data_IF_490742818057
#
_entry.id   IF_490742818057
#
_cell.length_a   1.000
_cell.length_b   1.000
_cell.length_c   1.000
_cell.angle_alpha   90.00
_cell.angle_beta   90.00
_cell.angle_gamma   90.00
#
_symmetry.space_group_name_H-M   'P 1'
#
loop_
_entity.id
_entity.type
_entity.pdbx_description
1 polymer ?
#
# COMPACT_ATOMS: atom_id res chain seq x y z
N UNK A 1 24.00 -0.67 -7.48
CA UNK A 1 24.52 -0.09 -8.63
C UNK A 1 24.98 -1.65 -9.35
N UNK A 2 25.13 -2.94 -8.87
CA UNK A 2 25.07 -4.00 -9.92
C UNK A 2 23.33 -4.51 -10.33
N UNK A 3 22.70 -4.48 -9.66
CA UNK A 3 21.55 -4.67 -9.66
C UNK A 3 20.63 -3.79 -10.64
N UNK A 4 21.12 -2.65 -10.89
CA UNK A 4 20.28 -1.20 -11.84
C UNK A 4 20.77 -1.91 -13.41
N UNK A 5 22.22 -2.22 -13.23
CA UNK A 5 22.56 -3.06 -14.57
C UNK A 5 22.05 -3.94 -14.82
N UNK A 6 21.69 -4.76 -13.66
CA UNK A 6 21.41 -6.24 -14.69
C UNK A 6 19.47 -6.07 -14.78
N UNK A 7 18.91 -5.35 -14.39
CA UNK A 7 17.58 -4.61 -14.59
C UNK A 7 17.63 -4.04 -15.79
N UNK A 8 18.37 -3.51 -16.42
CA UNK A 8 18.26 -2.77 -17.91
C UNK A 8 18.99 -4.09 -18.74
N UNK A 9 20.31 -4.93 -18.53
CA UNK A 9 20.26 -6.06 -19.40
C UNK A 9 18.95 -6.74 -19.69
N UNK A 10 17.87 -7.10 -18.31
CA UNK A 10 17.15 -8.23 -18.35
C UNK A 10 15.88 -7.44 -19.42
N UNK A 11 15.43 -6.35 -19.00
CA UNK A 11 14.64 -5.22 -20.39
C UNK A 11 15.42 -5.36 -20.91
N UNK A 12 16.52 -5.41 -22.08
CA UNK A 12 17.45 -5.28 -22.82
C UNK A 12 17.11 -6.69 -23.90
N UNK A 13 17.38 -7.69 -23.05
CA UNK A 13 17.84 -8.73 -23.49
C UNK A 13 16.16 -9.51 -24.11
N UNK A 14 14.94 -9.11 -23.00
CA UNK A 14 13.77 -9.30 -22.56
C UNK A 14 12.97 -8.65 -24.55
N UNK A 15 13.50 -7.29 -24.55
CA UNK A 15 13.48 -6.69 -25.48
C UNK A 15 13.47 -7.40 -27.21
N UNK A 16 14.83 -8.24 -26.99
CA UNK A 16 15.62 -8.57 -27.86
C UNK A 16 14.96 -10.26 -28.28
N UNK A 17 14.81 -10.97 -27.16
CA UNK A 17 13.57 -12.20 -27.26
C UNK A 17 12.47 -12.10 -27.99
N UNK A 18 11.65 -10.52 -27.58
CA UNK A 18 10.51 -10.36 -27.94
C UNK A 18 10.46 -9.94 -29.56
N UNK A 19 11.88 -9.47 -29.85
CA UNK A 19 11.65 -9.20 -31.49
C UNK A 19 12.03 -10.41 -32.22
N UNK A 20 12.45 -11.62 -31.38
CA UNK A 20 12.92 -12.61 -32.09
C UNK A 20 11.36 -13.88 -32.71
N UNK A 21 10.70 -13.48 -31.26
CA UNK A 21 9.25 -14.15 -31.75
C UNK A 21 8.28 -13.50 -32.27
N UNK A 22 8.41 -12.29 -32.64
CA UNK A 22 7.77 -11.63 -33.35
C UNK A 22 8.25 -11.62 -34.88
N UNK A 23 9.11 -11.98 -35.36
CA UNK A 23 10.04 -11.66 -36.55
C UNK A 23 9.63 -12.90 -37.10
N UNK A 24 9.73 -14.03 -36.39
CA UNK A 24 9.28 -15.51 -36.60
C UNK A 24 7.72 -15.87 -37.44
N UNK A 25 6.63 -15.47 -36.21
CA UNK A 25 5.13 -15.55 -36.48
C UNK A 25 4.04 -14.61 -35.98
N UNK A 26 4.23 -13.51 -35.86
CA UNK A 26 2.89 -12.70 -35.78
C UNK A 26 2.91 -11.54 -35.68
N UNK A 27 2.49 -10.87 -37.37
CA UNK A 27 1.93 -9.69 -37.36
C UNK A 27 1.12 -9.03 -36.74
N UNK A 28 0.27 -9.87 -36.14
CA UNK A 28 -1.00 -9.55 -35.49
C UNK A 28 -1.74 -9.38 -33.89
N UNK A 29 -0.50 -9.86 -33.32
CA UNK A 29 -0.22 -9.88 -31.64
C UNK A 29 0.92 -8.57 -31.60
N UNK A 30 0.35 -7.43 -31.31
CA UNK A 30 1.24 -6.29 -31.94
C UNK A 30 2.37 -5.85 -30.75
N UNK A 31 3.49 -5.87 -31.22
CA UNK A 31 4.58 -4.77 -30.85
C UNK A 31 3.84 -4.20 -29.77
N UNK A 32 4.03 -4.34 -28.50
CA UNK A 32 3.60 -3.22 -27.77
C UNK A 32 3.15 -3.36 -26.15
N UNK A 33 2.37 -4.50 -25.82
CA UNK A 33 2.13 -4.45 -24.26
C UNK A 33 3.16 -4.62 -23.79
N UNK A 34 4.27 -5.70 -23.43
CA UNK A 34 5.48 -6.03 -22.70
C UNK A 34 6.76 -4.83 -23.08
N UNK A 35 6.83 -4.09 -24.05
CA UNK A 35 7.70 -3.28 -24.03
C UNK A 35 7.52 -1.86 -23.72
N UNK A 36 5.95 -1.81 -23.97
CA UNK A 36 5.37 -0.39 -23.22
C UNK A 36 5.58 -0.43 -21.50
N UNK A 37 5.21 -1.54 -21.23
CA UNK A 37 5.31 -1.62 -19.77
C UNK A 37 6.44 -1.38 -19.44
N UNK A 38 7.82 -2.50 -20.09
CA UNK A 38 8.95 -1.94 -19.59
C UNK A 38 9.55 -0.53 -19.72
N UNK A 39 8.91 0.15 -20.85
CA UNK A 39 9.23 1.90 -21.17
C UNK A 39 8.48 2.51 -20.07
N UNK A 40 7.46 1.85 -19.33
CA UNK A 40 6.56 2.67 -18.76
C UNK A 40 7.30 2.85 -16.97
N UNK A 41 7.94 1.07 -17.00
CA UNK A 41 8.58 1.54 -15.34
C UNK A 41 9.84 1.83 -15.42
N UNK A 42 10.48 1.67 -17.14
CA UNK A 42 12.30 2.60 -16.90
C UNK A 42 11.62 3.93 -16.42
N UNK A 43 10.74 4.39 -17.37
CA UNK A 43 10.62 5.82 -17.16
C UNK A 43 9.76 6.66 -15.74
N UNK A 44 9.12 5.43 -15.40
CA UNK A 44 8.96 5.84 -13.49
C UNK A 44 10.23 5.84 -12.61
N UNK A 45 11.22 4.87 -12.96
CA UNK A 45 12.31 4.42 -12.25
C UNK A 45 13.43 5.64 -12.18
N UNK A 46 13.52 6.37 -13.69
CA UNK A 46 14.43 7.24 -14.46
C UNK A 46 13.94 8.79 -13.72
N UNK A 47 12.10 8.85 -13.75
CA UNK A 47 11.84 9.77 -13.25
C UNK A 47 11.67 10.13 -11.60
N UNK A 48 11.73 8.82 -11.09
CA UNK A 48 11.38 9.08 -9.52
C UNK A 48 12.77 9.11 -8.73
N UNK A 49 14.06 8.81 -9.28
CA UNK A 49 15.35 8.75 -8.85
C UNK A 49 16.38 10.08 -9.36
N UNK A 50 16.03 10.62 -10.81
CA UNK A 50 16.95 11.32 -11.12
C UNK A 50 16.57 12.34 -11.60
N UNK A 51 15.46 12.87 -11.67
CA UNK A 51 14.91 13.96 -12.26
C UNK A 51 14.65 15.41 -10.85
N UNK A 52 14.68 15.02 -9.46
CA UNK A 52 14.23 15.89 -8.62
C UNK A 52 14.94 16.97 -8.77
N UNK A 53 13.99 18.16 -8.36
CA UNK A 53 14.48 19.93 -8.80
C UNK A 53 14.52 19.69 -7.16
N UNK A 54 15.86 21.00 -6.91
CA UNK A 54 16.13 21.42 -5.06
C UNK A 54 14.99 21.91 -4.71
N UNK A 55 14.08 22.49 -5.17
CA UNK A 55 12.56 22.86 -4.54
C UNK A 55 11.73 22.59 -3.68
N UNK A 56 12.17 20.72 -3.80
CA UNK A 56 11.51 19.89 -3.32
C UNK A 56 12.02 19.54 -2.13
N UNK A 57 13.31 19.63 -1.23
CA UNK A 57 13.99 19.02 0.17
C UNK A 57 13.01 20.02 0.96
N UNK A 58 13.05 19.06 2.16
CA UNK A 58 12.14 19.12 3.21
C UNK A 58 12.65 20.73 4.09
N UNK A 59 13.67 20.63 3.80
CA UNK A 59 14.94 21.75 4.25
C UNK A 59 14.43 23.55 4.23
N UNK A 60 13.76 23.40 2.55
CA UNK A 60 13.57 24.84 2.06
C UNK A 60 12.66 25.34 3.04
N UNK A 61 11.49 24.64 2.88
CA UNK A 61 10.04 25.10 3.89
C UNK A 61 10.07 25.35 5.14
N UNK A 62 9.93 23.29 5.62
CA UNK A 62 10.25 23.02 6.91
C UNK A 62 11.75 22.42 7.59
N UNK A 63 12.59 23.91 7.96
CA UNK A 63 13.71 23.42 8.32
C UNK A 63 14.00 22.46 9.28
N UNK A 64 12.89 22.70 10.49
CA UNK A 64 12.86 22.18 11.69
C UNK A 64 12.07 20.76 11.48
N UNK A 65 11.73 20.36 10.58
CA UNK A 65 11.50 19.06 10.63
C UNK A 65 12.87 18.53 9.62
N UNK A 66 13.50 18.88 8.74
CA UNK A 66 14.74 18.17 8.75
C UNK A 66 15.65 18.29 9.45
N UNK A 67 15.93 18.79 10.37
CA UNK A 67 16.84 18.95 11.49
C UNK A 67 16.09 17.49 12.64
N UNK A 68 14.56 16.97 12.81
CA UNK A 68 14.42 16.30 13.05
C UNK A 68 14.34 15.15 12.28
N UNK A 69 14.52 15.07 10.96
CA UNK A 69 15.43 13.50 9.83
C UNK A 69 16.33 13.68 10.53
N UNK A 70 17.29 14.69 10.56
CA UNK A 70 18.49 14.09 10.74
C UNK A 70 19.17 13.84 12.05
N UNK A 71 18.19 13.89 13.10
CA UNK A 71 18.10 13.40 14.18
C UNK A 71 17.82 12.07 14.43
N UNK A 72 16.46 11.70 13.67
CA UNK A 72 16.52 9.95 13.37
C UNK A 72 17.51 9.04 12.75
N UNK A 73 17.98 10.22 11.94
CA UNK A 73 19.55 9.51 11.00
C UNK A 73 20.50 9.04 12.27
N UNK A 74 20.61 9.80 13.08
CA UNK A 74 21.91 9.49 14.41
C UNK A 74 20.92 8.18 15.04
N UNK A 75 19.97 8.70 15.44
CA UNK A 75 18.78 7.73 16.41
C UNK A 75 18.57 5.77 16.09
N UNK A 76 18.50 6.24 14.90
CA UNK A 76 18.61 4.67 13.91
C UNK A 76 19.08 4.54 12.94
N UNK A 77 20.79 4.10 13.11
CA UNK A 77 21.39 4.01 12.04
C UNK A 77 21.10 2.83 11.46
N UNK A 78 21.08 1.92 11.96
CA UNK A 78 20.73 -0.10 11.39
C UNK A 78 19.33 0.84 10.24
N UNK A 79 18.92 1.52 10.10
CA UNK A 79 18.22 2.00 9.23
C UNK A 79 18.15 2.41 8.04
N UNK A 80 19.32 2.87 8.27
CA UNK A 80 20.17 3.80 6.80
C UNK A 80 19.65 4.75 6.41
N UNK A 81 18.82 5.42 7.43
CA UNK A 81 18.28 6.83 6.57
C UNK A 81 19.12 8.20 6.18
N UNK A 82 20.49 7.80 6.42
CA UNK A 82 21.19 8.98 6.01
C UNK A 82 21.63 8.22 4.21
N UNK A 83 20.88 7.07 3.81
CA UNK A 83 21.33 7.03 2.59
C UNK A 83 20.12 7.45 1.42
N UNK A 84 18.92 7.92 2.06
CA UNK A 84 17.49 8.33 1.82
C UNK A 84 17.39 9.42 1.70
N UNK A 85 16.64 10.30 0.42
CA UNK A 85 16.11 11.60 1.30
C UNK A 85 15.00 12.15 1.33
N UNK A 86 14.83 13.18 2.33
CA UNK A 86 13.48 13.43 3.18
C UNK A 86 13.14 14.42 1.98
N UNK A 87 12.07 14.34 1.42
CA UNK A 87 11.41 15.11 0.43
C UNK A 87 10.06 15.71 0.32
N UNK A 88 9.13 16.98 0.39
CA UNK A 88 8.45 17.25 0.34
C UNK A 88 7.33 17.02 0.03
N UNK A 89 8.01 16.90 -1.68
CA UNK A 89 6.90 16.55 -2.91
C UNK A 89 7.65 15.61 -3.69
N UNK A 90 6.42 14.64 -4.78
CA UNK A 90 7.05 14.11 -5.51
C UNK A 90 6.23 14.84 -6.70
N UNK A 91 7.56 15.50 -7.07
CA UNK A 91 7.36 16.67 -8.57
C UNK A 91 5.91 17.05 -8.91
N UNK A 92 5.53 16.98 -9.89
CA UNK A 92 4.07 17.88 -10.11
C UNK A 92 2.89 16.98 -9.59
N UNK A 93 3.09 15.97 -8.91
CA UNK A 93 1.90 15.70 -7.61
C UNK A 93 1.80 17.26 -6.58
N UNK A 94 0.36 17.59 -6.97
CA UNK A 94 0.17 18.73 -5.47
C UNK A 94 0.21 18.03 -4.13
N UNK A 95 1.53 19.49 -3.06
CA UNK A 95 1.63 18.66 -1.84
C UNK A 95 0.27 18.36 -1.44
N UNK A 96 -1.08 18.56 -1.84
CA UNK A 96 -2.14 18.17 -1.16
C UNK A 96 -2.52 16.98 -1.09
N UNK A 97 -2.01 16.57 -2.33
CA UNK A 97 -2.56 14.81 -2.42
C UNK A 97 -1.22 13.64 -2.54
N UNK A 98 -0.58 14.42 -1.46
CA UNK A 98 0.42 13.53 -1.03
C UNK A 98 0.51 13.15 0.30
N UNK A 99 0.13 11.55 0.46
CA UNK A 99 -0.11 11.08 1.44
C UNK A 99 1.88 9.96 1.85
N UNK A 100 2.16 9.74 3.45
CA UNK A 100 3.22 9.13 3.64
C UNK A 100 3.54 8.11 2.84
N UNK A 101 4.29 8.42 2.08
CA UNK A 101 4.78 7.20 0.84
C UNK A 101 6.35 7.29 0.53
N UNK A 102 6.85 6.07 0.17
CA UNK A 102 8.26 5.95 -0.51
C UNK A 102 8.23 5.95 -1.95
N UNK A 103 9.39 5.74 -2.38
CA UNK A 103 9.87 5.49 -3.33
C UNK A 103 11.23 4.21 -3.69
N UNK A 104 12.09 4.55 -4.77
CA UNK A 104 13.22 3.62 -4.38
C UNK A 104 14.50 4.22 -3.50
N UNK A 105 14.20 5.36 -2.76
CA UNK A 105 15.29 6.02 -2.11
C UNK A 105 15.04 7.45 -1.73
N UNK A 106 13.70 7.42 -1.73
CA UNK A 106 13.18 8.93 -1.47
C UNK A 106 11.87 8.67 -0.16
N UNK A 107 11.71 9.74 0.75
CA UNK A 107 10.90 9.83 1.82
C UNK A 107 9.80 11.04 1.66
N UNK A 108 8.17 10.43 1.45
CA UNK A 108 8.06 11.71 1.75
C UNK A 108 6.92 11.69 2.19
N UNK A 109 6.32 12.73 3.30
CA UNK A 109 5.29 12.73 4.11
C UNK A 109 4.12 13.89 3.50
N UNK A 110 3.13 13.60 4.35
CA UNK A 110 2.07 14.89 3.99
C UNK A 110 2.26 16.38 4.40
N UNK A 111 1.51 17.46 3.61
CA UNK A 111 2.22 18.54 4.33
C UNK A 111 1.59 19.13 5.58
N UNK A 112 0.38 18.50 6.28
CA UNK A 112 -0.14 18.93 7.55
C UNK A 112 1.17 17.58 8.94
N UNK A 113 1.85 16.98 8.40
CA UNK A 113 2.47 15.94 8.72
C UNK A 113 4.30 17.01 9.11
N UNK A 114 4.04 17.17 8.31
CA UNK A 114 5.74 17.86 8.02
C UNK A 114 5.48 19.51 8.53
N UNK A 115 4.44 19.72 8.18
CA UNK A 115 4.42 21.57 9.55
C UNK A 115 4.21 21.14 10.54
N UNK A 116 3.43 20.05 11.17
CA UNK A 116 3.28 19.49 12.92
C UNK A 116 4.43 19.37 13.37
N UNK A 117 5.52 18.38 12.36
CA UNK A 117 6.43 18.10 12.96
C UNK A 117 7.68 19.19 12.92
N UNK A 118 7.41 20.44 12.35
CA UNK A 118 8.54 21.34 11.94
C UNK A 118 8.55 22.28 13.30
N UNK A 119 6.69 22.69 13.66
CA UNK A 119 6.61 23.39 15.03
C UNK A 119 6.82 22.49 16.36
N UNK A 120 6.69 21.22 16.42
CA UNK A 120 6.83 20.33 17.39
C UNK A 120 8.54 20.46 17.40
N UNK A 121 9.54 20.31 16.86
CA UNK A 121 10.38 20.40 16.53
C UNK A 121 11.76 21.30 17.17
N UNK A 122 10.96 22.18 16.44
CA UNK A 122 11.21 23.40 17.02
C UNK A 122 11.20 24.08 18.54
N UNK A 123 10.32 23.67 18.87
CA UNK A 123 9.78 23.54 20.66
C UNK A 123 10.64 22.83 21.35
N UNK A 124 11.29 21.73 20.89
CA UNK A 124 12.29 21.00 21.48
C UNK A 124 13.85 21.51 21.16
N UNK A 125 14.16 22.07 20.06
CA UNK A 125 15.09 22.86 19.48
C UNK A 125 15.56 24.30 20.53
N UNK A 126 13.91 25.11 20.92
CA UNK A 126 14.12 26.40 21.46
C UNK A 126 14.12 25.79 23.00
N UNK A 127 14.15 24.38 23.72
CA UNK A 127 14.41 24.10 25.04
C UNK A 127 12.96 23.96 25.69
N UNK A 128 11.87 24.38 25.04
CA UNK A 128 10.15 23.98 25.53
C UNK A 128 10.41 22.21 25.38
N UNK A 129 9.43 22.08 26.53
CA UNK A 129 8.64 20.79 26.74
C UNK A 129 7.86 20.56 26.09
N UNK A 130 7.66 19.24 25.32
CA UNK A 130 6.63 18.77 24.70
C UNK A 130 5.82 18.22 25.57
N UNK A 131 4.18 18.60 25.42
CA UNK A 131 3.11 18.26 26.06
C UNK A 131 3.04 15.95 25.25
N UNK A 132 2.07 15.71 26.46
CA UNK A 132 2.47 14.04 25.76
C UNK A 132 1.91 13.91 24.77
N UNK A 133 0.68 14.53 24.16
CA UNK A 133 0.20 14.32 22.99
C UNK A 133 0.57 14.75 21.91
N UNK A 134 1.86 15.73 21.83
CA UNK A 134 2.43 15.82 21.21
C UNK A 134 3.81 14.89 20.77
N UNK A 135 3.97 14.62 22.20
CA UNK A 135 5.11 13.53 22.26
C UNK A 135 5.10 12.23 21.29
N UNK A 136 3.59 11.74 21.78
CA UNK A 136 3.03 10.71 20.57
C UNK A 136 2.61 11.03 19.39
N UNK A 137 2.40 12.07 18.84
CA UNK A 137 2.71 12.34 17.57
C UNK A 137 4.08 12.24 17.11
N UNK A 138 4.56 12.53 17.49
CA UNK A 138 5.96 12.67 17.10
C UNK A 138 6.40 11.23 17.35
N UNK A 139 6.20 10.49 18.11
CA UNK A 139 6.42 9.13 17.63
C UNK A 139 5.91 8.50 16.51
N UNK A 140 4.82 8.62 16.64
CA UNK A 140 3.79 8.20 15.24
C UNK A 140 4.51 8.27 14.40
N UNK A 141 4.85 9.66 13.88
CA UNK A 141 5.81 10.26 12.83
C UNK A 141 7.08 9.06 12.74
N UNK A 142 7.59 8.97 13.70
CA UNK A 142 9.07 8.48 13.57
C UNK A 142 8.47 6.77 13.17
N UNK A 143 7.41 6.18 13.54
CA UNK A 143 6.96 4.74 13.46
C UNK A 143 7.31 4.65 11.53
N UNK A 144 6.27 5.88 11.23
CA UNK A 144 5.70 6.24 9.89
C UNK A 144 7.45 6.20 9.19
N UNK A 145 8.24 6.64 9.67
CA UNK A 145 9.64 7.09 9.15
C UNK A 145 9.96 6.27 8.36
N UNK A 146 10.69 5.00 9.99
CA UNK A 146 11.03 3.67 9.83
C UNK A 146 10.42 2.71 9.18
N UNK A 147 8.84 2.80 8.52
CA UNK A 147 8.18 2.49 8.24
C UNK A 147 8.35 2.07 6.53
N UNK A 148 8.26 3.79 6.10
CA UNK A 148 8.57 4.18 4.55
C UNK A 148 10.29 3.24 4.47
N UNK A 149 10.83 3.79 5.33
CA UNK A 149 12.41 3.16 5.31
C UNK A 149 12.07 1.55 4.92
N UNK A 150 11.44 0.66 5.46
CA UNK A 150 11.32 -0.62 5.66
C UNK A 150 11.52 -0.88 4.05
N UNK A 151 10.27 -0.34 3.54
CA UNK A 151 10.00 -0.75 1.84
C UNK A 151 10.89 -0.25 0.90
N UNK A 152 11.73 1.01 1.35
CA UNK A 152 12.92 1.29 0.46
C UNK A 152 14.06 0.17 0.79
N UNK A 153 14.50 -0.20 1.94
CA UNK A 153 15.32 -1.65 2.30
C UNK A 153 15.19 -3.37 1.52
N UNK A 154 14.17 -3.38 1.57
CA UNK A 154 13.23 -4.49 1.04
C UNK A 154 13.19 -4.15 -0.58
N UNK A 155 13.49 -2.96 -1.44
CA UNK A 155 13.69 -2.31 -2.36
C UNK A 155 12.03 -2.90 -3.46
N UNK A 156 10.81 -2.59 -2.37
CA UNK A 156 9.76 -2.87 -2.47
C UNK A 156 9.00 -2.54 -4.01
N UNK A 157 9.31 -1.78 -4.69
CA UNK A 157 8.83 -1.10 -5.68
C UNK A 157 10.06 -1.54 -6.97
N UNK A 158 11.18 -2.17 -6.39
CA UNK A 158 12.22 -2.48 -7.31
C UNK A 158 11.30 -3.90 -7.72
N UNK A 159 10.99 -4.74 -6.21
CA UNK A 159 10.12 -6.04 -6.37
C UNK A 159 9.07 -6.31 -7.61
N UNK A 160 8.47 -5.06 -7.06
CA UNK A 160 7.27 -4.98 -7.47
C UNK A 160 7.07 -4.69 -9.08
N UNK A 161 7.97 -3.70 -9.79
CA UNK A 161 8.51 -3.58 -10.83
C UNK A 161 8.71 -4.81 -11.50
N UNK A 162 9.60 -5.73 -10.83
CA UNK A 162 10.09 -7.18 -11.32
C UNK A 162 8.84 -8.17 -11.59
N UNK A 163 8.15 -7.82 -10.75
CA UNK A 163 7.14 -9.19 -10.27
C UNK A 163 5.68 -8.81 -11.59
N UNK A 164 5.72 -7.54 -11.99
CA UNK A 164 4.72 -6.71 -12.38
C UNK A 164 5.01 -7.33 -14.31
N UNK A 165 6.62 -7.28 -14.67
CA UNK A 165 7.23 -7.53 -15.72
C UNK A 165 7.00 -9.22 -15.40
N UNK A 166 7.46 -9.94 -14.68
CA UNK A 166 7.23 -11.44 -14.47
C UNK A 166 5.69 -11.83 -15.06
N UNK A 167 5.14 -11.58 -14.28
CA UNK A 167 3.60 -11.74 -14.15
C UNK A 167 3.13 -11.79 -15.81
N UNK A 168 2.91 -10.16 -16.04
CA UNK A 168 2.33 -10.20 -17.34
C UNK A 168 3.22 -11.34 -18.49
N UNK A 169 4.63 -11.08 -18.93
CA UNK A 169 5.17 -12.17 -19.51
C UNK A 169 4.59 -13.40 -19.15
N UNK A 170 4.88 -14.38 -18.29
CA UNK A 170 4.35 -15.13 -17.75
C UNK A 170 2.63 -15.42 -18.34
N UNK A 171 1.69 -14.28 -18.05
CA UNK A 171 -0.24 -14.66 -18.64
C UNK A 171 -0.01 -14.58 -19.83
N UNK A 172 0.93 -13.69 -20.78
CA UNK A 172 1.18 -13.99 -21.94
C UNK A 172 1.57 -15.16 -22.77
N UNK A 173 2.76 -15.60 -22.00
CA UNK A 173 3.18 -16.78 -22.37
C UNK A 173 1.78 -18.00 -21.81
N UNK A 174 1.53 -18.06 -21.73
CA UNK A 174 -0.18 -18.82 -21.31
C UNK A 174 -1.16 -18.69 -22.14
N UNK A 175 -1.46 -17.50 -22.31
CA UNK A 175 -2.65 -17.36 -23.49
C UNK A 175 -1.84 -17.41 -24.55
N UNK A 176 -0.64 -17.68 -25.23
CA UNK A 176 -0.17 -18.13 -26.28
C UNK A 176 0.05 -19.55 -26.40
N UNK A 177 0.44 -20.31 -25.15
CA UNK A 177 0.26 -21.76 -25.28
C UNK A 177 -1.68 -21.99 -25.33
N UNK A 178 -1.95 -21.41 -24.57
CA UNK A 178 -3.57 -21.68 -24.79
C UNK A 178 -3.78 -21.33 -26.25
N UNK A 179 -3.95 -20.30 -26.95
CA UNK A 179 -4.34 -19.98 -28.20
C UNK A 179 -3.87 -21.28 -29.15
N UNK A 180 -2.26 -21.81 -28.84
CA UNK A 180 -1.90 -22.65 -29.74
C UNK A 180 -3.06 -24.12 -29.57
N UNK A 181 -3.87 -24.58 -28.60
CA UNK A 181 -4.71 -25.37 -28.33
C UNK A 181 -5.65 -25.63 -29.11
N UNK A 182 -6.60 -27.12 -28.60
CA UNK A 182 -8.17 -26.98 -29.62
C UNK A 182 -9.03 -26.33 -28.67
N UNK A 183 -8.48 -26.19 -27.33
CA UNK A 183 -9.04 -25.50 -26.43
C UNK A 183 -10.12 -24.06 -26.49
N UNK A 184 -9.35 -23.70 -27.25
CA UNK A 184 -10.45 -22.26 -27.01
C UNK A 184 -11.66 -22.63 -28.49
N UNK A 185 -11.18 -23.33 -29.58
CA UNK A 185 -11.79 -23.90 -30.41
C UNK A 185 -13.35 -25.20 -29.95
N UNK A 186 -13.09 -25.24 -29.17
CA UNK A 186 -14.08 -26.24 -27.88
C UNK A 186 -14.86 -25.20 -27.43
N UNK A 187 -14.61 -24.58 -26.28
CA UNK A 187 -14.83 -23.30 -25.31
C UNK A 187 -15.64 -22.56 -26.59
N UNK A 188 -14.95 -22.17 -27.55
CA UNK A 188 -16.51 -21.17 -28.49
C UNK A 188 -17.17 -22.17 -29.06
N UNK A 189 -17.43 -23.41 -29.32
CA UNK A 189 -18.36 -24.31 -29.91
C UNK A 189 -19.33 -24.72 -28.41
N UNK A 190 -18.54 -24.81 -27.63
CA UNK A 190 -19.70 -24.99 -25.96
C UNK A 190 -20.41 -23.74 -26.09
N UNK A 191 -19.56 -22.06 -26.10
CA UNK A 191 -20.67 -21.24 -25.77
C UNK A 191 -21.72 -20.87 -26.91
N UNK A 192 -21.22 -21.66 -28.43
CA UNK A 192 -22.09 -21.03 -29.63
C UNK A 192 -23.45 -22.27 -29.10
N UNK A 193 -23.37 -23.74 -28.83
CA UNK A 193 -24.10 -24.16 -28.88
C UNK A 193 -25.38 -24.26 -27.51
N UNK A 194 -24.77 -23.57 -26.36
CA UNK A 194 -25.20 -24.06 -24.62
C UNK A 194 -25.90 -22.50 -25.10
N UNK A 195 -25.66 -21.35 -25.33
CA UNK A 195 -26.20 -20.41 -25.54
C UNK A 195 -26.95 -19.70 -26.49
N UNK A 196 -27.19 -20.30 -27.86
CA UNK A 196 -27.46 -20.17 -29.32
C UNK A 196 -26.62 -18.63 -30.04
N UNK A 197 -25.44 -18.96 -29.62
CA UNK A 197 -24.87 -17.28 -30.00
C UNK A 197 -23.84 -17.49 -31.43
N UNK A 198 -23.96 -16.37 -32.00
CA UNK A 198 -22.96 -16.64 -33.21
C UNK A 198 -21.55 -16.48 -33.24
N UNK A 199 -20.80 -17.11 -33.91
CA UNK A 199 -19.06 -17.43 -33.81
C UNK A 199 -18.52 -16.00 -33.35
N UNK A 200 -19.08 -14.50 -33.53
CA UNK A 200 -18.20 -13.47 -33.63
C UNK A 200 -18.73 -13.48 -32.28
N UNK A 201 -19.56 -13.28 -31.13
CA UNK A 201 -20.34 -13.14 -30.18
C UNK A 201 -19.66 -14.54 -29.17
N UNK A 202 -19.60 -15.19 -29.51
CA UNK A 202 -18.91 -16.52 -28.48
C UNK A 202 -17.51 -16.38 -28.67
N UNK A 203 -16.81 -16.36 -29.53
CA UNK A 203 -15.19 -15.36 -29.35
C UNK A 203 -15.20 -14.52 -28.38
N UNK A 204 -15.96 -13.19 -28.68
CA UNK A 204 -15.83 -12.07 -27.52
C UNK A 204 -15.98 -12.28 -26.58
N UNK A 205 -16.99 -13.20 -26.27
CA UNK A 205 -17.50 -13.28 -24.85
C UNK A 205 -16.15 -13.99 -23.92
N UNK A 206 -15.69 -15.81 -25.06
CA UNK A 206 -14.66 -16.26 -24.62
C UNK A 206 -13.57 -15.39 -23.92
N UNK A 207 -12.56 -14.56 -25.23
CA UNK A 207 -11.86 -13.94 -24.82
C UNK A 207 -12.17 -12.73 -23.28
N UNK A 208 -13.22 -11.94 -23.72
CA UNK A 208 -13.56 -11.51 -22.24
C UNK A 208 -13.62 -12.37 -21.33
N UNK A 209 -14.12 -13.36 -21.09
CA UNK A 209 -13.86 -14.47 -19.86
C UNK A 209 -12.22 -14.36 -19.32
N UNK A 210 -11.15 -14.68 -20.30
CA UNK A 210 -10.40 -15.10 -20.38
C UNK A 210 -9.59 -13.72 -19.59
N UNK A 211 -10.06 -12.49 -20.20
CA UNK A 211 -9.28 -11.04 -19.59
C UNK A 211 -9.97 -11.22 -18.07
N UNK A 212 -11.27 -11.17 -17.57
CA UNK A 212 -11.02 -11.02 -16.30
C UNK A 212 -10.70 -12.42 -15.27
N UNK A 213 -10.31 -13.39 -16.24
CA UNK A 213 -9.80 -14.55 -15.48
C UNK A 213 -8.32 -14.14 -15.28
N UNK A 214 -7.47 -13.80 -15.88
CA UNK A 214 -6.35 -12.75 -16.10
C UNK A 214 -6.04 -11.75 -15.24
N UNK A 215 -7.01 -10.35 -14.92
CA UNK A 215 -6.94 -9.67 -14.52
C UNK A 215 -7.33 -10.76 -12.34
N UNK A 216 -8.22 -11.28 -12.75
CA UNK A 216 -8.56 -11.86 -11.82
C UNK A 216 -7.38 -12.38 -10.66
N UNK A 217 -6.44 -13.21 -11.44
CA UNK A 217 -5.00 -13.83 -11.30
C UNK A 217 -4.10 -12.91 -11.01
N UNK A 218 -4.01 -12.22 -11.51
CA UNK A 218 -2.65 -10.81 -11.96
C UNK A 218 -3.31 -9.99 -10.19
N UNK A 219 -4.11 -9.55 -9.68
CA UNK A 219 -4.90 -8.57 -9.11
C UNK A 219 -4.81 -9.58 -7.66
N UNK A 220 -5.24 -11.13 -7.49
CA UNK A 220 -4.40 -11.83 -6.90
C UNK A 220 -3.28 -12.02 -5.85
N UNK A 221 -2.74 -12.33 -7.27
CA UNK A 221 -0.96 -12.53 -7.12
C UNK A 221 -0.47 -11.02 -6.19
N UNK A 222 -0.53 -10.08 -6.76
CA UNK A 222 -0.62 -8.48 -6.81
C UNK A 222 -0.90 -8.31 -5.22
N UNK A 223 -1.77 -8.94 -5.06
CA UNK A 223 -2.43 -8.03 -3.43
C UNK A 223 -1.40 -8.81 -1.98
N UNK A 224 -1.53 -10.54 -2.47
CA UNK A 224 -0.24 -11.17 -1.74
C UNK A 224 0.91 -10.39 -1.65
N UNK A 225 1.52 -10.20 -2.84
CA UNK A 225 2.75 -9.66 -2.43
C UNK A 225 3.06 -8.41 -1.95
N UNK A 226 1.78 -7.57 -2.10
CA UNK A 226 1.96 -6.49 -0.88
C UNK A 226 1.81 -6.38 -0.09
N UNK A 227 0.67 -7.06 0.41
CA UNK A 227 0.78 -7.98 2.00
C UNK A 227 2.12 -8.44 2.59
N UNK A 228 2.99 -9.10 1.54
CA UNK A 228 3.94 -9.73 2.42
C UNK A 228 5.24 -8.36 2.69
N UNK A 229 4.83 -7.69 1.18
CA UNK A 229 5.61 -5.97 1.94
C UNK A 229 5.66 -5.34 2.97
N UNK A 230 4.02 -5.32 3.34
CA UNK A 230 3.42 -4.45 4.77
C UNK A 230 3.86 -5.37 5.89
N UNK A 231 3.86 -6.22 5.80
CA UNK A 231 4.56 -7.54 6.93
C UNK A 231 5.56 -7.51 7.27
N UNK A 232 6.75 -7.39 6.28
CA UNK A 232 8.21 -7.15 6.30
C UNK A 232 8.20 -5.91 6.21
N UNK A 233 7.82 -4.68 6.05
CA UNK A 233 7.96 -3.31 6.85
C UNK A 233 7.70 -3.37 8.07
N UNK A 234 6.27 -3.64 8.68
CA UNK A 234 6.29 -4.31 10.09
C UNK A 234 6.95 -4.70 11.51
N UNK A 235 7.57 -5.83 10.60
CA UNK A 235 8.47 -6.05 11.28
C UNK A 235 9.76 -5.80 11.48
N UNK A 236 10.30 -5.07 10.42
CA UNK A 236 11.34 -3.79 10.59
C UNK A 236 11.16 -2.59 11.36
N UNK A 237 9.89 -2.33 11.68
CA UNK A 237 9.76 -1.31 12.39
C UNK A 237 9.63 -1.74 14.32
N UNK A 238 9.02 -2.77 14.09
CA UNK A 238 9.37 -3.68 15.08
C UNK A 238 11.09 -4.56 15.52
N UNK A 239 11.63 -4.23 14.49
CA UNK A 239 13.06 -4.55 15.34
C UNK A 239 13.83 -3.53 15.59
N UNK A 240 13.51 -1.90 14.68
CA UNK A 240 14.41 -1.02 15.00
C UNK A 240 13.94 0.08 15.68
N UNK A 241 12.86 0.29 15.82
CA UNK A 241 11.95 1.50 16.38
C UNK A 241 12.03 1.32 17.98
N UNK A 242 12.31 2.54 18.54
CA UNK A 242 12.10 2.61 20.17
C UNK A 242 10.99 2.11 20.72
N UNK A 243 10.91 2.52 21.92
CA UNK A 243 9.17 2.14 22.80
C UNK A 243 8.24 3.39 22.20
N UNK A 244 9.05 4.55 22.55
CA UNK A 244 8.05 5.76 22.07
C UNK A 244 7.37 6.06 20.60
N UNK A 245 8.13 5.18 19.25
CA UNK A 245 7.87 5.11 18.39
C UNK A 245 6.93 4.13 18.31
N UNK A 246 7.00 2.72 18.85
CA UNK A 246 5.97 1.76 18.75
C UNK A 246 4.58 2.01 19.17
N UNK A 247 4.68 2.52 20.59
CA UNK A 247 3.27 3.06 20.94
C UNK A 247 3.08 4.50 20.03
N UNK A 248 3.29 5.14 19.42
CA UNK A 248 3.03 5.90 17.77
C UNK A 248 2.67 5.34 17.09
N UNK A 249 3.09 4.06 16.34
CA UNK A 249 2.87 2.81 15.99
C UNK A 249 1.01 2.63 16.27
N UNK A 250 0.84 1.99 17.49
CA UNK A 250 -0.12 1.87 18.00
C UNK A 250 -1.20 2.29 17.82
N UNK A 251 -1.19 3.66 17.97
CA UNK A 251 -1.81 4.89 18.16
C UNK A 251 -2.48 5.44 16.37
N UNK A 252 -1.64 5.21 15.60
CA UNK A 252 -1.94 5.47 14.06
C UNK A 252 -2.26 4.06 13.40
N UNK A 253 -2.42 2.69 13.66
CA UNK A 253 -3.54 1.46 13.32
C UNK A 253 -4.76 1.79 14.54
N UNK A 254 -4.44 2.51 15.24
CA UNK A 254 -6.30 2.76 16.24
C UNK A 254 -6.75 4.22 15.74
N UNK A 255 -6.08 4.59 14.74
CA UNK A 255 -6.93 6.22 14.14
C UNK A 255 -8.33 5.70 13.56
N UNK A 256 -9.49 5.94 14.08
CA UNK A 256 -10.79 5.50 13.53
C UNK A 256 -10.79 5.96 11.93
N UNK A 257 -9.72 6.31 11.48
CA UNK A 257 -9.92 7.11 9.94
C UNK A 257 -8.88 5.89 9.43
N UNK A 258 -8.27 4.67 9.67
CA UNK A 258 -7.46 3.92 9.84
C UNK A 258 -8.20 2.40 10.39
N UNK A 259 -8.89 2.57 11.65
CA UNK A 259 -10.05 1.13 11.77
C UNK A 259 -10.85 1.51 11.92
N UNK A 260 -11.72 1.92 10.98
CA UNK A 260 -13.22 2.10 10.87
C UNK A 260 -14.30 1.40 12.20
N UNK A 261 -13.50 0.11 12.84
CA UNK A 261 -14.34 -0.69 13.31
C UNK A 261 -13.54 -0.36 14.58
N UNK A 262 -13.01 0.51 15.13
CA UNK A 262 -12.10 0.40 16.28
C UNK A 262 -13.20 1.50 17.80
N UNK A 263 -14.23 1.86 16.85
CA UNK A 263 -15.10 2.63 18.13
C UNK A 263 -16.49 2.14 17.84
N UNK A 264 -17.30 0.90 17.41
CA UNK A 264 -18.56 0.87 16.98
C UNK A 264 -19.27 0.60 18.08
N UNK A 265 -18.58 -0.11 18.98
CA UNK A 265 -19.48 -0.35 20.43
C UNK A 265 -19.90 0.61 21.09
N UNK A 266 -19.22 2.30 20.75
CA UNK A 266 -19.78 3.51 21.86
C UNK A 266 -20.55 4.05 20.64
N UNK A 267 -20.78 4.04 19.47
CA UNK A 267 -21.59 4.51 18.56
C UNK A 267 -23.51 3.97 18.53
N UNK A 268 -23.59 4.99 18.36
CA UNK A 268 -25.30 5.33 18.47
C UNK A 268 -26.22 5.50 17.07
N UNK A 269 -27.06 5.22 17.32
CA UNK A 269 -27.95 5.62 15.95
C UNK A 269 -28.27 6.86 16.13
N UNK A 270 -27.63 7.92 15.22
CA UNK A 270 -28.07 9.49 15.17
C UNK A 270 -29.45 9.57 16.01
N UNK A 271 -30.18 10.84 16.72
CA UNK A 271 -31.48 10.60 16.52
C UNK A 271 -31.80 11.75 15.55
N UNK A 272 -32.88 11.10 15.00
CA UNK A 272 -33.41 12.01 13.83
C UNK A 272 -34.42 12.95 13.82
N UNK A 273 -33.64 14.42 12.99
CA UNK A 273 -34.81 15.46 13.56
C UNK A 273 -36.44 14.98 13.11
N UNK A 274 -37.63 15.29 13.87
CA UNK A 274 -38.82 14.82 13.95
C UNK A 274 -39.08 15.47 12.41
N UNK A 275 -40.30 15.01 11.57
CA UNK A 275 -40.71 15.41 10.34
C UNK A 275 -41.86 15.27 10.26
N UNK A 276 -42.75 16.38 10.10
CA UNK A 276 -44.45 16.54 10.36
C UNK A 276 -44.92 15.57 8.79
N UNK A 277 -44.42 15.07 7.52
CA UNK A 277 -44.98 14.13 6.65
C UNK A 277 -45.08 12.88 6.81
N UNK A 278 -45.91 12.10 6.24
CA UNK A 278 -45.82 10.90 6.40
C UNK A 278 -45.25 9.84 5.43
N UNK A 279 -44.95 10.57 4.41
CA UNK A 279 -43.56 10.15 3.78
C UNK A 279 -42.38 10.28 4.31
N UNK A 280 -41.88 11.25 4.69
CA UNK A 280 -40.51 11.65 5.62
C UNK A 280 -40.46 10.74 6.80
N UNK A 281 -41.71 10.46 7.35
CA UNK A 281 -41.72 9.30 8.73
C UNK A 281 -41.25 8.04 8.88
N UNK A 282 -42.06 7.66 7.12
CA UNK A 282 -41.86 6.53 6.65
C UNK A 282 -40.06 6.09 6.09
N UNK A 283 -39.84 7.19 5.81
CA UNK A 283 -37.95 7.56 5.12
C UNK A 283 -37.41 7.35 6.43
N UNK A 284 -37.79 7.95 7.52
CA UNK A 284 -36.88 7.63 8.87
C UNK A 284 -36.86 7.00 9.53
N UNK A 285 -38.00 5.80 9.75
CA UNK A 285 -38.24 4.82 10.08
C UNK A 285 -37.34 3.52 9.38
N UNK A 286 -37.08 3.27 8.07
CA UNK A 286 -36.66 3.06 7.32
C UNK A 286 -35.45 2.91 7.32
N UNK A 287 -34.29 4.30 7.20
CA UNK A 287 -33.30 4.26 7.57
C UNK A 287 -32.99 3.95 8.97
N UNK A 288 -33.74 4.14 9.63
CA UNK A 288 -32.98 3.97 11.37
C UNK A 288 -32.77 2.69 11.33
N UNK A 289 -34.14 1.53 10.93
CA UNK A 289 -33.81 -0.03 10.92
C UNK A 289 -32.94 0.03 9.89
N UNK A 290 -32.18 0.41 8.70
CA UNK A 290 -31.39 0.14 8.45
C UNK A 290 -29.95 0.79 8.82
N UNK A 291 -29.77 1.38 9.59
CA UNK A 291 -28.68 1.90 10.60
C UNK A 291 -28.27 1.55 11.18
N UNK A 292 -29.59 1.02 12.44
CA UNK A 292 -29.38 -0.29 13.30
C UNK A 292 -28.82 -1.43 13.13
N UNK A 293 -29.67 -2.00 12.18
CA UNK A 293 -28.81 -3.20 11.18
C UNK A 293 -27.48 -3.36 10.87
N UNK A 294 -27.04 -2.33 10.43
CA UNK A 294 -25.92 -2.29 9.41
C UNK A 294 -24.80 -1.96 11.10
N UNK A 295 -25.54 -1.12 12.24
CA UNK A 295 -24.24 -1.13 13.38
C UNK A 295 -24.26 -1.98 14.02
N UNK A 296 -25.43 -3.08 14.04
CA UNK A 296 -25.68 -4.49 14.79
C UNK A 296 -24.90 -5.53 13.74
N UNK A 297 -24.33 -5.74 12.56
CA UNK A 297 -23.55 -6.02 12.04
C UNK A 297 -22.08 -6.13 11.88
N UNK A 298 -21.59 -4.42 11.83
CA UNK A 298 -20.54 -3.85 11.95
C UNK A 298 -19.85 -4.39 13.62
N UNK A 299 -20.88 -4.09 14.63
CA UNK A 299 -20.45 -5.11 15.73
C UNK A 299 -20.22 -6.48 15.96
N UNK A 300 -20.85 -6.99 15.41
CA UNK A 300 -20.56 -8.60 15.25
C UNK A 300 -19.74 -8.62 14.53
N UNK A 301 -19.49 -8.19 13.37
CA UNK A 301 -18.37 -8.28 12.19
C UNK A 301 -16.60 -8.06 13.45
N UNK A 302 -16.43 -7.09 14.39
CA UNK A 302 -15.49 -6.67 15.11
C UNK A 302 -15.43 -7.91 16.34
N UNK A 303 -16.36 -8.30 16.19
CA UNK A 303 -16.71 -9.99 17.17
C UNK A 303 -15.83 -10.60 17.14
N UNK A 304 -16.03 -11.37 15.79
CA UNK A 304 -15.56 -12.54 15.06
C UNK A 304 -14.38 -12.15 14.44
N UNK A 305 -13.31 -12.66 14.89
CA UNK A 305 -11.91 -12.99 14.30
C UNK A 305 -11.86 -12.85 12.89
N UNK A 306 -12.63 -14.33 12.40
CA UNK A 306 -12.79 -14.70 10.95
C UNK A 306 -13.84 -13.36 10.30
N UNK A 307 -15.03 -13.02 10.70
CA UNK A 307 -15.81 -11.93 10.06
C UNK A 307 -15.07 -11.12 9.45
N UNK A 308 -14.66 -10.78 10.73
CA UNK A 308 -13.26 -9.27 11.27
C UNK A 308 -12.35 -9.43 9.72
N UNK A 309 -11.77 -10.21 10.08
CA UNK A 309 -10.48 -10.98 8.71
C UNK A 309 -11.27 -10.46 7.45
N UNK A 310 -12.39 -11.09 6.84
CA UNK A 310 -13.15 -10.97 5.68
C UNK A 310 -13.39 -9.84 5.47
N UNK A 311 -13.80 -9.24 6.23
CA UNK A 311 -14.71 -7.50 6.00
C UNK A 311 -12.95 -6.58 6.06
N UNK A 312 -12.31 -6.65 6.61
CA UNK A 312 -11.02 -6.13 6.10
C UNK A 312 -10.53 -6.29 5.16
N UNK A 313 -10.06 -7.81 4.68
CA UNK A 313 -9.91 -8.20 3.31
C UNK A 313 -10.48 -7.87 1.90
N UNK A 314 -11.56 -7.61 2.44
CA UNK A 314 -12.75 -6.76 1.11
C UNK A 314 -12.84 -5.58 0.91
N UNK A 315 -12.04 -4.40 2.33
CA UNK A 315 -11.84 -3.46 1.76
C UNK A 315 -10.35 -2.75 1.71
N UNK A 316 -9.47 -3.54 2.67
CA UNK A 316 -8.15 -3.75 1.94
C UNK A 316 -7.36 -4.93 1.73
N UNK A 317 -7.44 -5.54 0.73
CA UNK A 317 -6.85 -6.44 0.39
C UNK A 317 -5.46 -6.59 0.33
N UNK A 318 -5.14 -5.74 0.97
CA UNK A 318 -3.42 -5.33 0.95
C UNK A 318 -2.76 -5.69 2.35
N UNK A 319 -3.40 -4.70 2.80
CA UNK A 319 -2.82 -4.61 4.58
C UNK A 319 -3.68 -5.99 5.74
N UNK A 320 -2.54 -6.62 6.43
CA UNK A 320 -3.03 -6.95 7.48
C UNK A 320 -4.55 -5.66 8.31
N UNK A 321 -5.10 -6.45 9.23
CA UNK A 321 -6.22 -5.67 10.05
C UNK A 321 -5.19 -4.98 10.96
N UNK A 322 -5.91 -3.35 11.15
CA UNK A 322 -5.12 -2.66 11.70
C UNK A 322 -4.98 -2.97 13.35
N UNK A 323 -6.03 -3.83 13.72
CA UNK A 323 -5.96 -4.10 15.32
C UNK A 323 -4.90 -4.96 15.41
N UNK A 324 -5.15 -5.74 14.05
CA UNK A 324 -3.63 -6.99 14.18
C UNK A 324 -2.36 -6.76 14.42
N UNK A 325 -2.18 -5.71 13.88
CA UNK A 325 -0.91 -4.93 13.45
C UNK A 325 -0.67 -4.11 14.77
N UNK A 326 -1.65 -3.58 15.31
CA UNK A 326 -1.49 -3.01 16.66
C UNK A 326 -1.15 -3.50 18.12
N UNK A 327 -2.15 -4.44 17.67
CA UNK A 327 -1.75 -6.07 18.72
C UNK A 327 -0.03 -6.74 18.89
N UNK A 328 0.17 -6.97 17.57
CA UNK A 328 1.33 -7.22 17.20
C UNK A 328 2.74 -6.36 17.72
N UNK A 329 2.25 -4.80 17.54
CA UNK A 329 3.07 -3.55 18.01
C UNK A 329 3.42 -4.11 19.64
N UNK A 330 1.71 -4.07 20.55
CA UNK A 330 1.76 -4.19 21.81
C UNK A 330 2.61 -5.83 22.36
N UNK A 331 2.76 -6.34 21.99
CA UNK A 331 3.62 -7.97 22.14
C UNK A 331 5.05 -7.47 21.58
N UNK A 332 5.45 -6.82 21.09
CA UNK A 332 7.04 -6.50 21.13
C UNK A 332 7.32 -5.40 22.07
N UNK A 333 6.18 -4.72 22.54
CA UNK A 333 6.54 -3.77 24.09
C UNK A 333 6.63 -4.71 24.71
N UNK A 334 5.93 -5.17 24.99
CA UNK A 334 5.68 -6.31 26.58
C UNK A 334 7.17 -6.94 26.13
N UNK A 335 7.54 -7.79 25.42
CA UNK A 335 8.45 -8.98 25.25
C UNK A 335 9.76 -7.63 25.33
N UNK A 336 10.07 -6.76 25.31
CA UNK A 336 10.81 -6.18 25.47
C UNK A 336 10.77 -5.32 26.79
N UNK A 337 9.81 -4.73 27.61
CA UNK A 337 9.94 -4.61 28.73
C UNK A 337 10.43 -6.05 29.52
N UNK A 338 9.90 -7.03 29.23
CA UNK A 338 9.98 -8.42 30.15
C UNK A 338 11.74 -8.80 30.15
N UNK A 339 12.29 -8.24 29.07
CA UNK A 339 13.64 -8.22 28.29
C UNK A 339 14.31 -7.52 29.58
N UNK A 340 14.22 -6.15 29.50
CA UNK A 340 14.63 -5.35 30.52
C UNK A 340 14.72 -5.34 31.79
N UNK A 341 13.51 -5.57 32.32
CA UNK A 341 13.67 -6.21 33.62
C UNK A 341 13.71 -7.91 34.43
N UNK A 342 13.97 -8.64 33.01
CA UNK A 342 14.85 -9.78 33.75
C UNK A 342 16.45 -9.46 33.39
N UNK A 343 17.35 -8.80 32.57
CA UNK A 343 18.60 -7.71 32.62
C UNK A 343 18.69 -7.24 33.96
N UNK A 344 18.31 -6.49 34.52
CA UNK A 344 18.22 -5.70 35.28
C UNK A 344 18.56 -6.65 36.88
N UNK A 345 18.17 -8.30 36.57
CA UNK A 345 18.02 -9.20 38.04
C UNK A 345 19.08 -10.52 37.83
N UNK A 346 20.16 -9.74 37.20
CA UNK A 346 21.21 -10.09 36.87
C UNK A 346 22.80 -9.14 37.19
#
# INVERSE_FOLDING_TARGET
MKKSKLFFILVFCFSFVERQVEATYLPQVGMGFTGLISFFLLKQYVDTNYLVQEKHLVATDYAYAQMWYDAMVIKYPDAHLSQKLFLQNWRTIDLKAINHCSSFSHIYFPQESLKTINDLYKKTVDGENLTQEEQVYLGKEEFMLLYLTAHIEHQDIANYCYYKVAILSGLTALAYIYASTSVPTQAIGFLKDRYNMSDVKATWMHDYLLFILGVAVYGKIFNNLAYEHEVAADKFVCDHADINALEGGITFFEDKKIDTLITIENETVSPFIPVESELGMKIQYLVKIYEKTFLEYLQNIKKDPVARRIYDTERDPIHQNPSVRAQLIREEIARRVQQTQAGATE
#
